data_IF_617609590452
#
_entry.id   IF_617609590452
#
_cell.length_a   1.000
_cell.length_b   1.000
_cell.length_c   1.000
_cell.angle_alpha   90.00
_cell.angle_beta   90.00
_cell.angle_gamma   90.00
#
_symmetry.space_group_name_H-M   'P 1'
#
loop_
_entity.id
_entity.type
_entity.pdbx_description
1 polymer ?
#
# COMPACT_ATOMS: atom_id res chain seq x y z
N UNK A 1 -10.69 32.44 -21.43
CA UNK A 1 -10.70 31.39 -20.90
C UNK A 1 -11.64 30.26 -21.37
N UNK A 2 -11.93 29.44 -22.30
CA UNK A 2 -12.46 28.87 -21.91
C UNK A 2 -13.28 27.67 -21.22
N UNK A 3 -14.49 27.33 -20.37
CA UNK A 3 -14.99 26.78 -19.41
C UNK A 3 -14.28 25.05 -19.70
N UNK A 4 -14.35 24.81 -21.04
CA UNK A 4 -13.85 23.48 -21.01
C UNK A 4 -12.04 23.41 -20.84
N UNK A 5 -11.19 24.29 -20.77
CA UNK A 5 -10.31 24.16 -20.14
C UNK A 5 -10.17 24.28 -18.50
N UNK A 6 -10.89 24.89 -18.05
CA UNK A 6 -10.73 24.75 -16.48
C UNK A 6 -11.21 23.59 -15.92
N UNK A 7 -12.17 23.32 -16.19
CA UNK A 7 -13.25 21.64 -16.34
C UNK A 7 -12.29 20.63 -15.97
N UNK A 8 -11.25 20.48 -17.13
CA UNK A 8 -10.14 19.61 -17.12
C UNK A 8 -8.92 19.71 -16.16
N UNK A 9 -8.62 20.82 -15.58
CA UNK A 9 -7.34 20.87 -14.92
C UNK A 9 -7.99 20.53 -13.19
N UNK A 10 -9.48 20.64 -13.01
CA UNK A 10 -10.11 20.51 -11.94
C UNK A 10 -9.85 18.87 -11.78
N UNK A 11 -10.89 17.86 -12.80
CA UNK A 11 -10.79 16.30 -12.92
C UNK A 11 -8.89 16.11 -13.08
N UNK A 12 -8.27 16.91 -13.16
CA UNK A 12 -6.20 16.62 -13.69
C UNK A 12 -6.26 16.49 -11.75
N UNK A 13 -6.31 17.69 -11.09
CA UNK A 13 -6.15 17.63 -9.39
C UNK A 13 -6.77 16.71 -8.73
N UNK A 14 -8.07 16.62 -9.11
CA UNK A 14 -8.69 15.06 -8.21
C UNK A 14 -8.65 14.15 -8.05
N UNK A 15 -7.76 13.93 -9.65
CA UNK A 15 -7.18 12.41 -9.72
C UNK A 15 -5.54 12.43 -9.10
N UNK A 16 -4.94 13.91 -9.07
CA UNK A 16 -3.39 13.54 -8.60
C UNK A 16 -3.93 13.64 -7.14
N UNK A 17 -4.80 14.13 -6.59
CA UNK A 17 -4.95 14.37 -4.58
C UNK A 17 -5.53 12.76 -4.50
N UNK A 18 -6.10 12.10 -5.16
CA UNK A 18 -6.31 10.69 -4.70
C UNK A 18 -5.05 9.60 -5.37
N UNK A 19 -4.55 9.57 -6.16
CA UNK A 19 -3.42 8.91 -6.38
C UNK A 19 -2.26 9.24 -5.63
N UNK A 20 -1.77 9.97 -4.90
CA UNK A 20 -1.05 10.58 -3.73
C UNK A 20 -1.29 10.29 -2.64
N UNK A 21 -3.39 10.16 -2.08
CA UNK A 21 -3.81 9.66 -1.11
C UNK A 21 -3.70 7.97 -1.22
N UNK A 22 -3.81 7.49 -1.83
CA UNK A 22 -3.22 5.84 -2.29
C UNK A 22 -2.38 5.75 -2.26
N UNK A 23 -1.01 6.07 -2.48
CA UNK A 23 0.19 5.82 -2.65
C UNK A 23 0.79 5.96 -1.02
N UNK A 24 -0.09 7.14 -0.19
CA UNK A 24 0.78 7.39 0.97
C UNK A 24 0.20 6.20 2.08
N UNK A 25 -1.35 5.52 1.84
CA UNK A 25 -1.87 4.38 2.18
C UNK A 25 -1.31 3.14 2.10
N UNK A 26 -0.89 3.03 0.51
CA UNK A 26 0.38 2.20 0.53
C UNK A 26 1.36 1.88 1.20
N UNK A 27 2.19 3.24 1.14
CA UNK A 27 3.19 3.28 2.16
C UNK A 27 3.84 2.55 3.50
N UNK A 28 2.52 3.08 4.02
CA UNK A 28 1.89 3.25 5.86
C UNK A 28 2.06 1.64 5.95
N UNK A 29 0.66 0.66 4.88
CA UNK A 29 0.76 -0.37 4.89
C UNK A 29 2.19 -1.35 4.72
N UNK A 30 2.56 -1.25 3.78
CA UNK A 30 4.35 -1.41 3.49
C UNK A 30 5.42 -1.39 4.73
N UNK A 31 5.09 -0.10 5.39
CA UNK A 31 6.13 -0.56 6.78
C UNK A 31 5.36 -0.74 7.83
N UNK A 32 4.05 -0.58 8.12
CA UNK A 32 3.80 -1.58 9.30
C UNK A 32 4.12 -3.31 9.24
N UNK A 33 4.12 -3.23 7.84
CA UNK A 33 4.09 -4.86 7.15
C UNK A 33 5.78 -5.22 7.75
N UNK A 34 6.30 -4.68 7.40
CA UNK A 34 7.72 -4.40 7.91
C UNK A 34 8.04 -4.72 9.63
N UNK A 35 7.77 -3.72 9.85
CA UNK A 35 7.59 -3.57 11.16
C UNK A 35 7.31 -4.88 12.27
N UNK A 36 5.91 -5.43 11.62
CA UNK A 36 5.52 -6.59 12.25
C UNK A 36 5.98 -7.83 11.70
N UNK A 37 6.94 -7.85 10.65
CA UNK A 37 8.01 -8.76 10.59
C UNK A 37 9.31 -9.15 10.91
N UNK A 38 9.63 -8.21 11.61
CA UNK A 38 10.86 -7.37 12.56
C UNK A 38 10.72 -8.30 13.68
N UNK A 39 9.46 -7.86 14.20
CA UNK A 39 8.88 -8.23 15.76
C UNK A 39 9.28 -9.67 15.51
N UNK A 40 8.45 -10.73 14.42
CA UNK A 40 8.27 -11.75 14.69
C UNK A 40 9.50 -12.49 14.44
N UNK A 41 10.41 -12.04 13.90
CA UNK A 41 11.82 -12.60 13.32
C UNK A 41 12.53 -12.04 14.82
N UNK A 42 12.70 -10.78 15.36
CA UNK A 42 13.06 -11.14 17.03
C UNK A 42 12.62 -11.68 17.69
N UNK A 43 11.28 -11.07 18.19
CA UNK A 43 10.72 -11.65 19.64
C UNK A 43 10.08 -13.09 19.42
N UNK A 44 10.20 -14.07 18.10
CA UNK A 44 9.43 -14.78 18.14
C UNK A 44 10.63 -16.10 17.31
N UNK A 45 11.79 -15.87 17.17
CA UNK A 45 12.71 -16.74 16.31
C UNK A 45 12.17 -16.80 14.96
N UNK A 46 10.93 -16.54 14.33
CA UNK A 46 9.71 -17.12 12.92
C UNK A 46 11.18 -16.86 11.77
N UNK A 47 11.66 -18.09 11.07
CA UNK A 47 12.42 -17.70 9.86
C UNK A 47 11.72 -16.53 8.64
N UNK A 48 12.23 -15.89 8.07
CA UNK A 48 11.68 -14.85 7.12
C UNK A 48 11.29 -15.95 6.09
N UNK A 49 11.40 -17.05 5.76
CA UNK A 49 10.96 -17.77 4.72
C UNK A 49 9.21 -17.92 5.15
N UNK A 50 9.03 -18.60 6.57
CA UNK A 50 7.45 -19.09 6.68
C UNK A 50 6.31 -17.59 7.10
N UNK A 51 6.85 -16.62 7.03
CA UNK A 51 6.40 -15.32 6.56
C UNK A 51 5.73 -15.04 5.38
N UNK A 52 7.17 -15.21 4.34
CA UNK A 52 6.75 -15.23 3.28
C UNK A 52 5.83 -16.17 2.47
N UNK A 53 5.98 -17.36 3.34
CA UNK A 53 4.61 -18.69 2.81
C UNK A 53 2.93 -18.10 3.61
N UNK A 54 3.63 -17.86 4.52
CA UNK A 54 2.01 -17.14 5.33
C UNK A 54 1.50 -16.65 4.26
N UNK A 55 2.27 -14.93 4.19
CA UNK A 55 1.78 -13.90 3.13
C UNK A 55 1.18 -14.58 1.72
N UNK A 56 1.87 -15.80 1.25
CA UNK A 56 1.89 -16.26 0.13
C UNK A 56 0.60 -16.64 -0.20
N UNK A 57 0.17 -17.92 0.91
CA UNK A 57 -1.11 -18.62 1.56
C UNK A 57 -2.16 -17.22 1.48
N UNK A 58 -2.31 -16.16 2.06
CA UNK A 58 -3.15 -15.44 2.45
C UNK A 58 -3.68 -14.80 0.77
N UNK A 59 -2.84 -14.40 -0.05
CA UNK A 59 -2.71 -13.50 -0.87
C UNK A 59 -3.61 -15.14 -1.70
N UNK A 60 -3.31 -16.43 -1.85
CA UNK A 60 -3.96 -17.21 -2.86
C UNK A 60 -5.32 -17.88 -2.04
N UNK A 61 -5.27 -17.17 -0.52
CA UNK A 61 -7.20 -17.71 0.06
C UNK A 61 -7.72 -16.23 -0.89
N UNK A 62 -7.53 -15.60 -0.89
CA UNK A 62 -7.71 -14.00 -1.25
C UNK A 62 -8.54 -14.02 -3.13
N UNK A 63 -7.58 -14.95 -3.70
CA UNK A 63 -8.22 -14.49 -4.85
C UNK A 63 -8.86 -16.19 -5.53
#
# INVERSE_FOLDING_TARGET
MDLFSITGIIIFIIILVFAGRILSFLLKAVVWFLLISMVLIFAFGVPWQSIVEWVRSVLLYAF
#
